data_IF_761187844906
#
_entry.id   IF_761187844906
#
_cell.length_a   1.000
_cell.length_b   1.000
_cell.length_c   1.000
_cell.angle_alpha   90.00
_cell.angle_beta   90.00
_cell.angle_gamma   90.00
#
_symmetry.space_group_name_H-M   'P 1'
#
loop_
_entity.id
_entity.type
_entity.pdbx_description
1 polymer ?
#
# COMPACT_ATOMS: atom_id res chain seq x y z
N UNK A 1 -12.99 5.82 -6.03
CA UNK A 1 -12.38 6.11 -5.43
C UNK A 1 -10.89 4.79 -5.26
N UNK A 2 -9.88 5.40 -6.29
CA UNK A 2 -8.84 4.92 -5.75
C UNK A 2 -8.21 4.79 -4.86
N UNK A 3 -7.55 3.95 -4.09
CA UNK A 3 -6.91 3.72 -2.84
C UNK A 3 -5.45 3.48 -2.94
N UNK A 4 -4.77 4.70 -2.66
CA UNK A 4 -3.14 4.87 -3.26
C UNK A 4 -2.17 4.54 -1.81
N UNK A 5 -1.42 3.14 -1.84
CA UNK A 5 -0.83 2.85 -1.24
C UNK A 5 0.54 3.44 -1.03
N UNK A 6 1.44 4.33 -0.84
CA UNK A 6 2.39 5.14 -0.70
C UNK A 6 3.72 4.45 0.41
N UNK A 7 4.89 4.21 -0.26
CA UNK A 7 6.26 4.00 1.03
C UNK A 7 6.36 5.49 1.26
N UNK A 8 6.80 5.20 3.03
CA UNK A 8 6.66 6.90 3.36
C UNK A 8 7.98 7.08 3.25
N UNK A 9 8.89 6.23 2.79
CA UNK A 9 10.83 6.42 2.63
C UNK A 9 10.75 6.51 0.93
N UNK A 10 10.69 5.76 0.57
CA UNK A 10 11.09 5.86 -1.40
C UNK A 10 9.91 6.51 -2.15
N UNK A 11 8.70 6.97 -1.30
CA UNK A 11 7.38 7.45 -2.44
C UNK A 11 6.97 6.17 -3.13
N UNK A 12 7.55 4.95 -3.25
CA UNK A 12 6.62 4.10 -4.20
C UNK A 12 5.43 4.30 -4.18
N UNK A 13 4.55 4.48 -5.18
CA UNK A 13 2.91 4.18 -4.94
C UNK A 13 2.39 3.05 -5.81
N UNK A 14 1.76 2.46 -4.61
CA UNK A 14 1.05 1.33 -5.26
C UNK A 14 -0.91 1.23 -5.08
N UNK A 15 -1.17 1.11 -6.72
CA UNK A 15 -2.29 1.53 -6.54
C UNK A 15 -3.49 -0.12 -6.48
N UNK A 16 -4.15 0.30 -5.01
CA UNK A 16 -5.11 -0.76 -4.33
C UNK A 16 -5.86 -0.82 -5.44
N UNK A 17 -6.70 -1.67 -5.68
CA UNK A 17 -7.82 -2.46 -6.82
C UNK A 17 -9.14 -1.64 -5.97
N UNK A 18 -10.15 -1.53 -6.45
CA UNK A 18 -11.26 -0.53 -5.57
C UNK A 18 -12.04 -1.33 -5.16
N UNK A 19 -12.05 -3.21 -5.98
CA UNK A 19 -12.41 -4.29 -4.90
C UNK A 19 -11.15 -4.46 -3.55
N UNK A 20 -10.59 -4.37 -2.95
CA UNK A 20 -9.44 -3.95 -2.00
C UNK A 20 -9.87 -3.58 -0.62
N UNK A 21 -9.10 -3.76 -0.04
CA UNK A 21 -9.19 -3.47 1.43
C UNK A 21 -9.79 -2.41 2.00
N UNK A 22 -11.31 -2.51 2.67
CA UNK A 22 -11.78 -1.09 2.95
C UNK A 22 -11.62 -0.48 4.09
N UNK A 23 -10.00 -0.96 4.82
CA UNK A 23 -9.54 -0.12 5.82
C UNK A 23 -8.18 0.04 5.73
N UNK A 24 -7.51 1.03 6.92
CA UNK A 24 -6.17 1.21 6.93
C UNK A 24 -5.17 -0.31 7.14
N UNK A 25 -5.93 -0.81 8.04
CA UNK A 25 -5.70 -2.63 8.68
C UNK A 25 -5.33 -3.35 7.66
N UNK A 26 -6.27 -3.54 6.63
CA UNK A 26 -6.56 -4.22 5.39
C UNK A 26 -5.60 -3.91 4.43
N UNK A 27 -5.48 -2.83 4.57
CA UNK A 27 -4.29 -2.70 2.73
C UNK A 27 -2.94 -2.97 3.35
N UNK A 28 -2.70 -2.79 4.79
CA UNK A 28 -0.97 -3.24 5.03
C UNK A 28 -0.89 -4.75 4.87
N UNK A 29 -1.87 -5.60 5.23
CA UNK A 29 -2.38 -7.12 4.98
C UNK A 29 -2.06 -7.27 3.87
N UNK A 30 -3.14 -6.59 2.68
CA UNK A 30 -2.84 -6.67 1.43
C UNK A 30 -1.66 -6.57 0.89
N UNK A 31 -0.56 -5.58 1.33
CA UNK A 31 0.53 -5.13 0.55
C UNK A 31 1.13 -6.33 0.59
N UNK A 32 1.06 -7.11 1.75
CA UNK A 32 2.19 -8.13 2.27
C UNK A 32 1.52 -9.04 1.95
N UNK A 33 0.08 -9.59 1.78
CA UNK A 33 0.11 -10.89 1.09
C UNK A 33 0.23 -11.23 -0.52
N UNK A 34 0.24 -9.84 -1.02
CA UNK A 34 0.27 -9.25 -2.38
C UNK A 34 2.50 -9.67 -2.93
N UNK A 35 2.88 -9.84 -1.66
CA UNK A 35 4.10 -9.39 -1.87
C UNK A 35 5.06 -8.36 -2.73
N UNK A 36 4.53 -7.15 -2.25
CA UNK A 36 4.64 -5.81 -2.70
C UNK A 36 5.60 -5.24 -1.77
N UNK A 37 7.23 -4.86 -2.09
CA UNK A 37 7.38 -4.16 -1.07
C UNK A 37 8.01 -3.33 -2.16
N UNK A 38 8.19 -1.99 -1.27
CA UNK A 38 8.81 -1.00 -1.39
C UNK A 38 10.31 -1.21 -2.76
N UNK A 39 10.37 0.22 -2.82
CA UNK A 39 12.13 -0.16 -3.64
C UNK A 39 12.94 0.32 -2.79
N UNK A 40 12.59 0.55 -1.61
CA UNK A 40 14.03 0.88 -0.43
C UNK A 40 13.55 -0.26 0.58
N UNK A 41 12.76 -1.55 0.19
CA UNK A 41 13.15 -2.72 1.01
C UNK A 41 12.64 -3.13 2.83
N UNK A 42 12.52 -1.58 3.10
CA UNK A 42 11.35 -1.18 4.72
C UNK A 42 10.06 -1.22 4.82
N UNK A 43 9.10 -1.49 3.56
CA UNK A 43 8.04 -1.39 3.21
C UNK A 43 6.98 -0.92 4.35
N UNK A 44 7.33 0.28 4.26
CA UNK A 44 6.78 1.73 5.27
C UNK A 44 5.33 2.26 4.61
N UNK A 45 4.61 1.95 4.66
CA UNK A 45 3.24 2.03 3.69
C UNK A 45 2.67 3.22 4.06
N UNK A 46 1.89 4.30 3.88
CA UNK A 46 0.90 5.45 4.07
C UNK A 46 -0.23 5.29 3.02
N UNK A 47 -1.53 5.10 3.55
CA UNK A 47 -2.55 5.59 2.57
C UNK A 47 -2.74 6.48 2.09
N UNK A 48 -3.36 7.02 1.21
CA UNK A 48 -3.48 8.72 0.52
C UNK A 48 -5.12 8.00 -0.25
N UNK A 49 -5.73 9.17 0.56
CA UNK A 49 -6.80 9.55 -0.09
C UNK A 49 -7.16 10.28 -0.87
#
# INVERSE_FOLDING_TARGET
MDLIARCRICKTKFSIPEMGPCSDLEYEKYLQDSGVSCKCGDNDWELLD
#
